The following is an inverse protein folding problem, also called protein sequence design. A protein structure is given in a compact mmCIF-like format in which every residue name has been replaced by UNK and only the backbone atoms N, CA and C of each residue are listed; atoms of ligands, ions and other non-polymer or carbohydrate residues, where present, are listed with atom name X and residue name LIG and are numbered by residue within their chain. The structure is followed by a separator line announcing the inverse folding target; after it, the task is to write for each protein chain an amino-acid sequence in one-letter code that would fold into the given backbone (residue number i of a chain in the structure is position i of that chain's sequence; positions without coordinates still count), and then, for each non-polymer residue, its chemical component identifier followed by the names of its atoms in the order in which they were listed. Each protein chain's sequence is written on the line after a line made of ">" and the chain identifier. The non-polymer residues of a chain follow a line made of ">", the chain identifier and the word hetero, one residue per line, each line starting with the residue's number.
data_IF_502413025849
#
_entry.id   IF_502413025849
#
_cell.length_a   1.000
_cell.length_b   1.000
_cell.length_c   1.000
_cell.angle_alpha   90.00
_cell.angle_beta   90.00
_cell.angle_gamma   90.00
#
_symmetry.space_group_name_H-M   'P 1'
#
loop_
_entity.id
_entity.type
_entity.pdbx_description
1 polymer ?
#
# COMPACT_ATOMS: atom_id res chain seq x y z
N UNK A 1 -2.35 5.78 -9.37
CA UNK A 1 -3.19 5.22 -10.36
C UNK A 1 -4.38 5.89 -9.20
N UNK A 2 -5.73 6.67 -9.92
CA UNK A 2 -6.71 6.95 -9.21
C UNK A 2 -6.64 7.77 -8.48
N UNK A 3 -7.50 8.30 -7.70
CA UNK A 3 -7.59 9.10 -6.44
C UNK A 3 -7.68 8.67 -5.30
N UNK A 4 -8.73 7.81 -4.79
CA UNK A 4 -8.84 6.91 -3.34
C UNK A 4 -7.71 5.93 -3.06
N UNK A 5 -6.41 6.31 -2.51
CA UNK A 5 -5.43 5.22 -1.96
C UNK A 5 -5.47 4.92 -0.49
N UNK A 6 -5.65 3.89 -0.37
CA UNK A 6 -5.33 2.80 1.03
C UNK A 6 -3.63 2.43 1.20
N UNK A 7 -3.32 2.80 1.90
CA UNK A 7 -1.96 2.33 2.66
C UNK A 7 -1.68 1.31 3.92
N UNK A 8 -1.48 0.19 3.54
CA UNK A 8 -1.77 -1.07 4.94
C UNK A 8 -0.51 -0.90 5.02
N UNK A 9 -1.00 -0.95 6.48
CA UNK A 9 0.34 -1.40 7.46
C UNK A 9 1.31 -0.43 7.79
N UNK A 10 0.95 1.34 7.57
CA UNK A 10 1.38 2.44 7.31
C UNK A 10 2.38 2.73 7.98
N UNK A 11 2.66 2.13 9.52
CA UNK A 11 3.10 2.17 10.02
C UNK A 11 4.17 3.88 10.79
N UNK A 12 5.49 4.53 10.28
CA UNK A 12 5.44 5.66 10.48
C UNK A 12 5.36 6.28 9.12
N UNK A 13 4.01 5.85 8.53
CA UNK A 13 3.41 7.32 7.75
C UNK A 13 3.77 6.67 6.36
N UNK A 14 4.96 6.01 6.21
CA UNK A 14 5.70 5.44 4.96
C UNK A 14 4.88 4.26 4.04
N UNK A 15 4.62 4.72 2.82
CA UNK A 15 4.60 5.93 1.41
C UNK A 15 3.66 6.61 1.77
N UNK A 16 2.33 6.35 2.47
CA UNK A 16 0.99 7.34 2.49
C UNK A 16 1.33 8.92 2.95
N UNK A 17 1.91 9.13 3.69
CA UNK A 17 2.32 10.32 4.19
C UNK A 17 2.91 11.59 3.54
N UNK A 18 3.94 10.96 2.47
CA UNK A 18 4.23 11.51 1.92
C UNK A 18 4.11 11.70 0.82
N UNK A 19 3.33 10.55 0.14
CA UNK A 19 2.43 10.52 -1.00
C UNK A 19 1.71 11.42 -1.13
N UNK A 20 0.93 11.87 0.38
CA UNK A 20 -0.29 12.66 0.63
C UNK A 20 -0.11 14.33 0.60
N UNK A 21 1.15 14.73 0.92
CA UNK A 21 1.85 16.19 0.68
C UNK A 21 2.18 16.07 -0.91
N UNK A 22 2.41 15.79 -1.49
CA UNK A 22 2.74 16.18 -2.74
C UNK A 22 1.23 15.34 -3.87
N UNK A 23 0.41 15.06 -3.37
CA UNK A 23 -0.87 14.65 -4.18
C UNK A 23 -2.02 15.54 -3.24
N UNK A 24 -1.89 16.39 -3.04
CA UNK A 24 -2.83 16.74 -1.98
C UNK A 24 -4.53 16.89 -2.69
N UNK A 25 -4.84 16.61 -4.24
CA UNK A 25 -6.08 16.26 -4.47
C UNK A 25 -6.42 15.13 -4.50
N UNK A 26 -5.62 14.01 -3.84
CA UNK A 26 -6.52 12.91 -3.50
C UNK A 26 -6.35 12.40 -2.32
N UNK A 27 -7.78 10.98 -2.07
CA UNK A 27 -7.74 10.98 -0.74
C UNK A 27 -6.61 9.68 -0.08
N UNK A 28 -6.14 9.42 1.02
CA UNK A 28 -5.56 8.62 1.23
C UNK A 28 -6.59 7.86 3.03
N UNK A 29 -6.58 6.87 2.83
CA UNK A 29 -6.63 6.09 4.39
C UNK A 29 -5.45 5.40 4.23
N UNK A 30 -4.65 5.52 5.49
CA UNK A 30 -3.68 4.92 5.99
C UNK A 30 -4.54 4.17 7.58
N UNK A 31 -3.86 2.43 7.07
CA UNK A 31 -4.09 1.72 7.95
C UNK A 31 -3.42 1.23 8.86
N UNK A 32 -3.32 0.67 10.16
CA UNK A 32 -2.33 -0.45 11.07
C UNK A 32 -3.03 -0.77 11.87
N UNK A 33 -2.45 -2.12 12.62
CA UNK A 33 -3.15 -2.70 13.42
C UNK A 33 -2.14 -2.03 14.96
N UNK A 34 -1.58 -1.41 15.06
CA UNK A 34 -0.66 -0.80 16.33
C UNK A 34 -1.62 0.37 16.40
N UNK A 35 -2.26 0.51 17.68
CA UNK A 35 -2.88 2.19 17.99
C UNK A 35 -2.10 3.18 18.01
N UNK A 36 -0.77 2.90 18.50
CA UNK A 36 0.29 4.03 19.37
C UNK A 36 1.03 4.40 17.03
N UNK A 37 0.96 3.57 16.65
CA UNK A 37 1.10 3.98 15.42
C UNK A 37 -0.09 4.87 14.68
N UNK A 38 -0.97 5.02 15.03
CA UNK A 38 -2.12 5.91 14.66
C UNK A 38 -1.99 7.12 15.33
N UNK A 39 -2.03 6.73 16.71
CA UNK A 39 -2.01 7.95 18.06
C UNK A 39 -0.26 8.52 16.78
N UNK A 40 0.74 8.72 16.78
CA UNK A 40 1.84 9.16 16.12
C UNK A 40 1.21 9.80 14.26
N UNK A 41 0.87 9.05 13.79
CA UNK A 41 0.20 9.95 12.31
C UNK A 41 -0.37 10.81 12.87
N UNK A 42 -1.54 10.60 13.82
CA UNK A 42 -2.79 11.55 14.04
C UNK A 42 -2.03 12.67 14.44
N UNK A 43 -0.51 13.09 15.31
CA UNK A 43 0.12 13.88 15.65
C UNK A 43 1.01 14.63 14.00
N UNK A 44 1.31 13.62 13.08
CA UNK A 44 1.94 13.80 12.07
C UNK A 44 0.83 14.49 11.18
N UNK A 45 -0.36 14.07 11.22
CA UNK A 45 -1.36 14.52 10.12
C UNK A 45 -1.73 16.32 10.52
N UNK A 46 -2.30 16.59 11.75
CA UNK A 46 -2.60 17.63 12.47
C UNK A 46 -1.32 18.83 12.23
N UNK A 47 0.30 17.83 12.42
CA UNK A 47 1.34 19.18 12.22
C UNK A 47 1.64 19.35 10.72
N UNK A 48 1.32 18.59 9.87
CA UNK A 48 1.38 19.10 8.45
C UNK A 48 0.01 19.69 7.82
N UNK A 49 -0.81 19.63 8.08
CA UNK A 49 -2.23 20.00 8.02
C UNK A 49 -2.69 19.29 6.60
N UNK A 50 -2.75 17.95 6.88
CA UNK A 50 -3.20 16.49 6.06
C UNK A 50 -4.49 16.75 6.31
N UNK A 51 -5.70 17.77 5.31
CA UNK A 51 -7.07 17.05 4.87
C UNK A 51 -7.28 16.15 4.77
N UNK A 52 -6.18 15.30 3.46
CA UNK A 52 -6.88 14.79 2.29
C UNK A 52 -5.92 13.07 2.98
N UNK A 53 -5.67 13.25 4.08
CA UNK A 53 -5.39 11.56 4.85
C UNK A 53 -6.37 11.28 5.81
N UNK A 54 -7.10 10.33 6.28
CA UNK A 54 -7.57 9.54 6.86
C UNK A 54 -7.32 8.37 7.81
N UNK A 55 -6.79 8.24 9.05
CA UNK A 55 -6.77 7.18 9.68
C UNK A 55 -7.55 6.29 10.34
N UNK A 56 -6.61 4.91 9.75
CA UNK A 56 -8.02 3.78 10.86
C UNK A 56 -7.33 2.85 11.43
N UNK A 57 -7.36 2.75 13.14
CA UNK A 57 -6.96 1.46 13.54
C UNK A 57 -7.68 0.60 13.34
N UNK A 58 -7.46 -0.72 12.20
CA UNK A 58 -7.62 -1.80 11.88
C UNK A 58 -6.85 -2.59 11.20
N UNK A 59 -6.81 -3.75 10.74
CA UNK A 59 -6.56 -5.25 9.77
C UNK A 59 -7.08 -4.59 8.39
N UNK A 60 -6.16 -4.59 7.41
CA UNK A 60 -7.43 -5.21 6.02
C UNK A 60 -8.58 -5.82 6.09
N UNK A 61 -8.56 -6.86 7.11
CA UNK A 61 -9.58 -8.41 6.96
C UNK A 61 -10.59 -7.72 7.81
N UNK A 62 -10.67 -6.72 8.19
CA UNK A 62 -11.65 -6.08 9.62
C UNK A 62 -12.40 -5.05 8.71
N UNK A 63 -11.75 -4.12 7.57
CA UNK A 63 -12.15 -3.64 6.54
C UNK A 63 -14.10 -4.30 6.24
N UNK A 64 -14.47 -4.16 7.14
CA UNK A 64 -15.79 -4.71 6.70
C UNK A 64 -17.41 -4.13 5.54
N UNK A 65 -16.96 -2.60 5.51
CA UNK A 65 -17.87 -1.64 4.43
C UNK A 65 -16.55 -1.32 3.23
N UNK A 66 -17.03 -1.92 2.58
CA UNK A 66 -16.66 -1.94 0.44
C UNK A 66 -16.36 0.00 0.02
N UNK A 67 -15.50 0.21 0.91
CA UNK A 67 -14.75 1.45 0.07
C UNK A 67 -13.91 0.79 -1.18
N UNK A 68 -14.05 0.89 -2.27
CA UNK A 68 -13.38 0.81 -3.24
C UNK A 68 -11.98 1.86 -3.43
N UNK A 69 -11.17 1.12 -3.57
CA UNK A 69 -9.59 1.77 -4.01
C UNK A 69 -9.27 1.79 -5.07
N UNK A 70 -8.55 2.77 -5.65
CA UNK A 70 -8.21 2.64 -7.33
C UNK A 70 -6.69 2.57 -6.61
N UNK A 71 -6.24 2.58 -5.58
CA UNK A 71 -4.58 2.17 -5.19
C UNK A 71 -4.53 1.74 -3.78
N UNK A 72 -3.91 0.74 -3.95
CA UNK A 72 -3.52 0.20 -1.95
C UNK A 72 -2.16 -0.52 -2.28
N UNK A 73 -1.23 0.61 -1.35
CA UNK A 73 -0.34 0.66 -1.00
C UNK A 73 0.41 -0.38 0.20
N UNK A 74 1.50 -1.15 -0.02
CA UNK A 74 2.10 -2.02 1.03
C UNK A 74 3.66 -1.67 1.08
N UNK A 75 4.21 -1.07 2.24
CA UNK A 75 5.44 -1.51 2.28
C UNK A 75 5.90 -2.78 3.35
N UNK A 76 6.82 -3.87 3.43
CA UNK A 76 7.16 -4.73 4.71
C UNK A 76 5.65 -5.06 5.40
N UNK A 77 4.48 -5.21 4.72
CA UNK A 77 3.49 -5.42 5.53
C UNK A 77 3.32 -7.22 5.49
N UNK A 78 3.33 -8.04 4.33
CA UNK A 78 3.75 -9.57 4.05
C UNK A 78 3.71 -10.26 3.12
N UNK A 79 3.79 -10.90 2.60
CA UNK A 79 4.34 -11.52 1.10
C UNK A 79 3.22 -11.23 0.07
N UNK A 80 3.48 -11.47 -0.83
CA UNK A 80 2.41 -10.97 -2.30
C UNK A 80 1.39 -11.28 -2.14
N UNK A 81 1.88 -12.52 -1.92
CA UNK A 81 0.07 -13.63 -2.13
C UNK A 81 -0.86 -13.41 -0.83
N UNK A 82 -0.22 -12.88 0.04
CA UNK A 82 -1.56 -12.77 1.66
C UNK A 82 -1.97 -11.11 1.36
N UNK A 83 -0.77 -10.42 0.52
CA UNK A 83 -0.94 -9.37 0.13
C UNK A 83 -2.23 -8.70 -0.67
N UNK A 84 -2.25 -9.95 -2.21
CA UNK A 84 -3.52 -9.71 -3.13
C UNK A 84 -4.78 -10.30 -2.33
N UNK A 85 -4.27 -10.92 -1.77
CA UNK A 85 -5.68 -12.05 -1.00
C UNK A 85 -6.46 -11.39 -0.42
N UNK A 86 -5.75 -10.59 0.35
CA UNK A 86 -6.53 -9.79 1.81
C UNK A 86 -6.88 -7.97 1.04
N UNK A 87 -6.68 -7.54 -0.58
CA UNK A 87 -6.74 -6.84 -0.32
C UNK A 87 -7.40 -6.52 -1.54
N UNK A 88 -7.50 -7.88 -2.66
CA UNK A 88 -8.24 -7.69 -4.40
C UNK A 88 -9.81 -7.45 -4.24
N UNK A 89 -10.26 -7.65 -3.10
CA UNK A 89 -11.47 -7.63 -2.92
C UNK A 89 -11.97 -5.64 -2.11
N UNK A 90 -11.32 -5.04 -1.95
CA UNK A 90 -11.25 -3.46 -1.99
C UNK A 90 -10.49 -2.77 -3.16
N UNK A 91 -10.04 -3.55 -4.23
CA UNK A 91 -9.96 -2.46 -5.10
C UNK A 91 -10.92 -2.51 -6.21
N UNK A 92 -11.37 -1.23 -6.40
CA UNK A 92 -11.61 -0.95 -7.73
C UNK A 92 -11.77 -1.75 -8.84
N UNK A 93 -12.19 -1.73 -10.14
CA UNK A 93 -12.81 -2.31 -11.15
C UNK A 93 -10.87 -2.37 -12.07
N UNK A 94 -10.97 -1.15 -12.02
CA UNK A 94 -9.35 -1.27 -12.67
C UNK A 94 -7.93 -0.64 -11.60
N UNK A 95 -8.23 -0.81 -10.33
CA UNK A 95 -7.51 -1.08 -9.66
C UNK A 95 -5.95 -1.64 -9.60
N UNK A 96 -5.11 -0.83 -8.83
CA UNK A 96 -3.74 -1.56 -8.51
C UNK A 96 -3.45 -1.67 -6.96
N UNK A 97 -2.78 -2.82 -6.97
CA UNK A 97 -2.02 -2.88 -5.56
C UNK A 97 -0.03 -2.67 -5.93
N UNK A 98 0.33 -2.15 -5.28
CA UNK A 98 1.31 -1.78 -5.42
C UNK A 98 2.51 -1.79 -3.99
N UNK A 99 3.17 -2.62 -4.15
CA UNK A 99 4.31 -3.29 -3.07
C UNK A 99 5.80 -3.34 -3.00
N UNK A 100 6.11 -2.42 -2.26
CA UNK A 100 7.28 -2.28 -2.21
C UNK A 100 8.49 -3.10 -1.30
N UNK A 101 9.15 -3.54 -2.26
CA UNK A 101 10.13 -4.82 -2.01
C UNK A 101 11.56 -4.26 -2.04
N UNK A 102 12.37 -5.12 -1.34
CA UNK A 102 13.76 -4.77 -0.96
C UNK A 102 14.52 -5.29 -2.39
N UNK A 103 14.77 -6.48 -2.31
CA UNK A 103 15.17 -7.77 -3.66
C UNK A 103 14.30 -8.28 -4.22
N UNK A 104 14.48 -8.42 -5.20
CA UNK A 104 14.12 -8.96 -6.72
C UNK A 104 12.95 -10.20 -5.65
N UNK A 105 11.49 -10.25 -5.59
CA UNK A 105 10.96 -11.58 -5.06
C UNK A 105 10.49 -12.52 -5.87
N UNK A 106 11.48 -13.10 -5.80
CA UNK A 106 11.85 -14.22 -6.87
C UNK A 106 10.68 -15.36 -5.81
N UNK A 107 10.61 -15.66 -5.17
CA UNK A 107 9.62 -17.02 -4.25
C UNK A 107 8.30 -16.20 -4.26
N UNK A 108 8.31 -14.97 -4.19
CA UNK A 108 7.52 -14.36 -3.96
C UNK A 108 6.06 -14.65 -5.30
N UNK A 109 6.88 -13.82 -5.95
CA UNK A 109 6.37 -13.89 -7.53
C UNK A 109 5.70 -15.49 -8.04
N UNK A 110 6.36 -16.51 -8.03
CA UNK A 110 6.19 -18.19 -8.35
C UNK A 110 5.16 -18.27 -7.35
N UNK A 111 4.94 -17.66 -5.91
CA UNK A 111 3.34 -17.89 -4.90
C UNK A 111 2.47 -17.63 -5.75
N UNK A 112 2.64 -16.18 -6.00
CA UNK A 112 1.27 -15.23 -6.49
C UNK A 112 0.78 -16.14 -7.93
N UNK A 113 1.74 -16.43 -8.69
CA UNK A 113 1.33 -17.04 -9.82
C UNK A 113 0.66 -18.65 -9.87
N UNK A 114 1.20 -19.06 -9.11
CA UNK A 114 0.63 -19.99 -8.12
C UNK A 114 -0.90 -20.29 -7.64
N UNK A 115 -1.09 -19.06 -7.51
CA UNK A 115 -2.58 -18.61 -6.82
C UNK A 115 -3.71 -18.80 -7.75
N UNK A 116 -2.98 -18.34 -9.33
CA UNK A 116 -3.99 -17.96 -10.60
C UNK A 116 -3.27 -17.49 -11.21
N UNK A 117 -3.12 -18.49 -12.69
CA UNK A 117 -2.42 -17.70 -13.58
C UNK A 117 -3.01 -16.72 -14.42
N UNK A 118 -4.27 -16.17 -13.78
CA UNK A 118 -4.75 -14.66 -14.10
C UNK A 118 -4.05 -13.63 -13.91
N UNK A 119 -3.31 -13.72 -12.43
CA UNK A 119 -3.18 -12.60 -11.89
C UNK A 119 -1.82 -11.73 -12.97
N UNK A 120 -2.00 -10.68 -13.25
CA UNK A 120 -1.02 -9.87 -13.83
C UNK A 120 -0.06 -8.64 -13.11
N UNK A 121 0.85 -8.63 -13.28
CA UNK A 121 1.34 -7.86 -12.47
C UNK A 121 2.82 -7.62 -13.20
N UNK A 122 3.43 -6.45 -12.96
CA UNK A 122 4.70 -5.80 -13.35
C UNK A 122 5.77 -5.83 -11.89
N UNK A 123 7.26 -6.01 -12.60
CA UNK A 123 7.87 -5.91 -11.69
C UNK A 123 8.93 -4.30 -11.99
N UNK A 124 9.27 -3.44 -11.08
CA UNK A 124 10.26 -2.20 -11.69
C UNK A 124 11.19 -2.09 -10.46
N UNK A 125 12.74 -2.28 -11.03
CA UNK A 125 13.40 -1.83 -10.02
C UNK A 125 13.67 -0.46 -9.89
N UNK A 126 13.95 -0.02 -8.71
CA UNK A 126 13.90 1.15 -8.36
C UNK A 126 15.35 1.71 -7.71
N UNK A 127 15.98 3.16 -8.36
CA UNK A 127 17.15 3.64 -8.30
C UNK A 127 17.03 4.33 -7.25
N UNK A 128 17.24 4.27 -6.50
CA UNK A 128 17.62 5.54 -4.94
C UNK A 128 18.88 5.75 -5.00
N UNK A 129 18.68 7.57 -5.37
CA UNK A 129 20.60 7.75 -5.38
C UNK A 129 21.13 7.73 -3.92
N UNK A 130 22.43 7.49 -3.81
CA UNK A 130 23.32 7.12 -3.36
C UNK A 130 23.00 5.58 -1.98
N UNK A 131 21.96 4.97 -2.17
CA UNK A 131 21.60 3.49 -2.21
C UNK A 131 21.90 3.05 -2.87
N UNK A 132 23.26 2.10 -2.28
CA UNK A 132 23.57 0.50 -3.12
C UNK A 132 22.63 -0.44 -2.66
N UNK A 133 21.53 -1.14 -1.91
CA UNK A 133 20.70 -1.20 -1.91
C UNK A 133 19.47 -1.59 -2.87
N UNK A 134 19.10 -2.65 -3.31
CA UNK A 134 17.94 -2.82 -3.89
C UNK A 134 16.84 -2.45 -3.68
N UNK A 135 15.50 -1.95 -4.79
CA UNK A 135 14.74 -1.92 -4.18
C UNK A 135 13.50 -2.41 -5.78
N UNK A 136 12.47 -2.86 -5.47
CA UNK A 136 11.69 -3.27 -6.59
C UNK A 136 10.13 -2.18 -6.09
N UNK A 137 9.68 -2.01 -7.28
CA UNK A 137 7.79 -2.24 -6.96
C UNK A 137 7.32 -3.46 -7.53
N UNK A 138 6.57 -4.32 -6.91
CA UNK A 138 5.56 -4.80 -7.75
C UNK A 138 4.07 -4.32 -7.49
N UNK A 139 3.70 -4.43 -9.38
CA UNK A 139 1.98 -3.64 -9.36
C UNK A 139 1.62 -4.92 -9.94
N UNK A 140 0.09 -5.17 -8.75
CA UNK A 140 -0.55 -6.35 -9.48
C UNK A 140 -1.57 -5.73 -9.88
N UNK A 141 -2.15 -5.99 -11.00
CA UNK A 141 -3.67 -5.70 -11.26
C UNK A 141 -4.90 -6.41 -11.04
N UNK A 142 -5.97 -5.50 -11.12
CA UNK A 142 -7.01 -6.37 -10.73
C UNK A 142 -7.44 -6.89 -12.16
#
# INVERSE_FOLDING_TARGET
>A
FGNNILDIGSGAGFPGIPLALVSPKKNFLLIDANNKKIIFLNHVKINLDLENVDLLHKRIEDLNNVKFFDTILCRSYASLKTIYSNSINHLSENGVIIAMKGKYPHDELSALENLSKSIRFTVKRINVPKLSAERHVVIIYK
#
